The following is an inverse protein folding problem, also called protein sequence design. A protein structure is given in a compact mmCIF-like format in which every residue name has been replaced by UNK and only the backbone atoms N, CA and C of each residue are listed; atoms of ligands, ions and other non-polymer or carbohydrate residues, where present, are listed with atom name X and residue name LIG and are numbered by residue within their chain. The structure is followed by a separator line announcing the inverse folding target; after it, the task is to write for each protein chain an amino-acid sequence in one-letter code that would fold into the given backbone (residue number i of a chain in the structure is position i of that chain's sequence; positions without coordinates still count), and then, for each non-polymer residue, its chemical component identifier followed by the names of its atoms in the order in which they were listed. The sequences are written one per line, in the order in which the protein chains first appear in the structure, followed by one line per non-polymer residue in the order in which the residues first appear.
data_IF_112577479413
#
_entry.id   IF_112577479413
#
_cell.length_a   1.000
_cell.length_b   1.000
_cell.length_c   1.000
_cell.angle_alpha   90.00
_cell.angle_beta   90.00
_cell.angle_gamma   90.00
#
_symmetry.space_group_name_H-M   'P 1'
#
loop_
_entity.id
_entity.type
_entity.pdbx_description
1 polymer ?
#
# COMPACT_ATOMS: atom_id res chain seq x y z
N UNK A 1 11.88 7.19 11.99
CA UNK A 1 10.91 7.06 11.25
C UNK A 1 10.27 5.87 11.76
N UNK A 2 8.78 6.59 13.03
CA UNK A 2 7.86 5.42 13.41
C UNK A 2 6.76 5.24 12.14
N UNK A 3 6.58 3.94 11.98
CA UNK A 3 6.19 3.47 10.78
C UNK A 3 4.48 3.04 11.61
N UNK A 4 3.84 3.73 11.39
CA UNK A 4 2.26 3.54 11.90
C UNK A 4 1.44 2.05 11.60
N UNK A 5 0.94 1.43 12.39
CA UNK A 5 0.08 0.06 12.30
C UNK A 5 -0.98 1.30 11.88
N UNK A 6 -1.50 0.57 10.68
CA UNK A 6 -2.95 1.14 10.33
C UNK A 6 -4.33 1.06 11.86
N UNK A 7 -4.45 2.49 12.09
CA UNK A 7 -5.61 2.46 13.47
C UNK A 7 -7.08 2.52 13.06
N UNK A 8 -7.04 1.42 11.80
CA UNK A 8 -8.45 1.18 10.79
C UNK A 8 -8.11 0.23 10.23
N UNK A 9 -9.06 -0.79 9.69
CA UNK A 9 -9.16 -1.45 8.32
C UNK A 9 -9.38 -0.48 7.15
N UNK A 10 -8.34 -0.73 5.99
CA UNK A 10 -8.80 0.20 4.44
C UNK A 10 -9.78 -1.00 4.20
N UNK A 11 -10.89 0.00 3.55
CA UNK A 11 -11.77 -0.41 2.67
C UNK A 11 -11.21 -1.48 1.11
N UNK A 12 -11.54 -2.05 0.39
CA UNK A 12 -11.48 -3.09 -0.66
C UNK A 12 -10.66 -2.00 -1.43
N UNK A 13 -11.91 -0.50 -1.78
CA UNK A 13 -11.50 0.34 -2.68
C UNK A 13 -10.15 1.74 -2.37
N UNK A 14 -9.96 1.47 -1.08
CA UNK A 14 -8.82 2.25 -0.79
C UNK A 14 -7.60 1.07 -0.50
N UNK A 15 -7.86 -0.01 -0.47
CA UNK A 15 -6.84 -1.21 -0.67
C UNK A 15 -6.43 -1.00 -2.08
N UNK A 16 -7.40 -0.64 -3.17
CA UNK A 16 -6.88 -0.47 -4.30
C UNK A 16 -6.31 0.83 -4.70
N UNK A 17 -6.50 1.38 -4.53
CA UNK A 17 -6.05 2.96 -5.06
C UNK A 17 -5.06 2.86 -4.46
N UNK A 18 -4.68 2.52 -3.48
CA UNK A 18 -3.39 2.74 -2.63
C UNK A 18 -2.58 1.83 -3.19
N UNK A 19 -2.45 0.17 -3.44
CA UNK A 19 -1.74 -0.59 -4.46
C UNK A 19 -1.26 0.32 -5.63
N UNK A 20 -2.26 0.94 -6.79
CA UNK A 20 -2.05 1.47 -7.67
C UNK A 20 -1.19 3.31 -7.45
N UNK A 21 -1.78 3.61 -6.02
CA UNK A 21 -0.44 4.88 -5.64
C UNK A 21 0.79 3.81 -6.00
N UNK A 22 0.87 2.89 -5.15
CA UNK A 22 3.06 1.76 -4.61
C UNK A 22 3.37 1.77 -6.43
N UNK A 23 2.19 1.53 -7.37
CA UNK A 23 2.95 1.91 -8.33
C UNK A 23 3.22 3.09 -9.43
N UNK A 24 3.46 3.73 -8.25
CA UNK A 24 3.70 5.40 -8.82
C UNK A 24 2.27 6.22 -9.78
N UNK A 25 1.12 6.03 -9.63
CA UNK A 25 0.20 6.48 -10.67
C UNK A 25 -0.44 7.83 -10.27
N UNK A 26 -0.56 9.00 -11.25
CA UNK A 26 -1.11 10.11 -10.71
C UNK A 26 -2.66 9.64 -10.43
N UNK A 27 -3.19 10.73 -9.64
CA UNK A 27 -4.67 10.52 -9.53
C UNK A 27 -5.42 10.79 -10.46
N UNK A 28 -5.56 11.44 -11.74
CA UNK A 28 -5.80 10.93 -12.93
C UNK A 28 -5.46 9.83 -13.51
N UNK A 29 -4.75 8.87 -13.58
CA UNK A 29 -4.58 8.06 -13.64
C UNK A 29 -5.23 6.84 -13.36
N UNK A 30 -5.46 6.69 -11.51
CA UNK A 30 -6.33 5.69 -10.78
C UNK A 30 -7.52 5.88 -11.25
N UNK A 31 -7.74 7.23 -11.23
CA UNK A 31 -9.27 7.54 -11.92
C UNK A 31 -9.52 6.95 -12.93
N UNK A 32 -8.81 6.95 -13.97
CA UNK A 32 -8.93 6.53 -15.34
C UNK A 32 -9.37 4.86 -15.16
N UNK A 33 -8.02 4.36 -14.33
CA UNK A 33 -8.73 2.96 -14.14
C UNK A 33 -9.51 2.40 -13.36
N UNK A 34 -9.73 3.12 -12.04
CA UNK A 34 -11.14 2.52 -11.64
C UNK A 34 -12.26 3.04 -12.05
N UNK A 35 -12.37 3.63 -13.15
CA UNK A 35 -13.62 4.66 -13.34
C UNK A 35 -14.19 5.63 -12.51
N UNK A 36 -13.23 6.28 -11.82
CA UNK A 36 -13.93 7.31 -10.58
C UNK A 36 -13.44 8.65 -11.31
N UNK A 37 -13.72 9.37 -10.73
CA UNK A 37 -13.15 10.88 -10.82
C UNK A 37 -11.92 11.41 -9.76
N UNK A 38 -11.15 11.85 -10.09
CA UNK A 38 -9.47 12.24 -9.65
C UNK A 38 -10.26 13.01 -7.98
N UNK A 39 -11.34 13.18 -7.92
CA UNK A 39 -11.79 14.21 -6.17
C UNK A 39 -11.82 12.89 -5.59
N UNK A 40 -12.52 11.90 -6.39
CA UNK A 40 -12.59 10.59 -5.42
C UNK A 40 -11.77 10.10 -4.66
N UNK A 41 -10.39 10.12 -5.83
CA UNK A 41 -9.24 9.43 -5.57
C UNK A 41 -8.47 10.53 -4.50
N UNK A 42 -8.28 11.47 -4.90
CA UNK A 42 -7.67 12.37 -3.67
C UNK A 42 -8.08 12.41 -2.26
N UNK A 43 -10.04 12.32 -2.16
CA UNK A 43 -10.56 12.01 -1.15
C UNK A 43 -10.12 10.62 -0.29
N UNK A 44 -10.31 9.80 -1.56
CA UNK A 44 -9.70 8.28 -0.77
C UNK A 44 -8.28 8.44 -0.07
N UNK A 45 -7.18 9.02 -0.71
CA UNK A 45 -5.62 9.26 -0.33
C UNK A 45 -5.81 9.77 0.76
N UNK A 46 -6.21 10.75 1.32
CA UNK A 46 -6.95 11.73 2.57
C UNK A 46 -7.45 11.24 3.53
N UNK A 47 -7.93 9.80 3.15
CA UNK A 47 -8.97 9.23 3.94
C UNK A 47 -8.12 8.12 4.73
N UNK A 48 -7.36 7.83 3.54
CA UNK A 48 -6.14 6.66 3.76
C UNK A 48 -5.06 7.02 4.65
N UNK A 49 -4.65 8.38 4.97
CA UNK A 49 -3.35 8.68 4.84
C UNK A 49 -4.00 9.15 6.39
N UNK A 50 -5.18 9.71 7.03
CA UNK A 50 -5.73 9.39 8.35
C UNK A 50 -5.54 8.31 9.22
N UNK A 51 -5.98 7.24 8.18
CA UNK A 51 -5.72 5.63 9.09
C UNK A 51 -4.29 5.28 9.51
N UNK A 52 -3.55 5.58 8.71
CA UNK A 52 -2.08 5.52 9.52
C UNK A 52 -1.57 6.51 10.02
N UNK A 53 -2.36 7.62 10.28
CA UNK A 53 -1.92 8.83 11.20
C UNK A 53 -0.97 9.30 10.84
N UNK A 54 -0.86 9.62 9.53
CA UNK A 54 0.25 10.45 8.74
C UNK A 54 -0.47 11.99 8.86
N UNK A 55 0.58 12.96 9.41
CA UNK A 55 0.49 14.14 9.02
C UNK A 55 0.85 14.62 7.88
N UNK A 56 0.13 15.36 7.10
CA UNK A 56 0.48 16.62 6.03
C UNK A 56 1.19 17.71 6.72
N UNK A 57 2.70 17.75 6.40
CA UNK A 57 3.47 19.16 6.40
C UNK A 57 4.12 19.28 5.47
N UNK A 58 4.46 20.88 5.21
CA UNK A 58 4.50 20.95 3.56
C UNK A 58 5.86 20.52 3.30
N UNK A 59 6.51 20.14 4.12
CA UNK A 59 8.43 19.41 3.94
C UNK A 59 7.80 17.66 3.35
N UNK A 60 6.93 17.01 3.81
CA UNK A 60 6.63 16.10 3.56
C UNK A 60 5.62 15.81 2.24
N UNK A 61 6.27 15.06 1.59
CA UNK A 61 5.23 14.29 0.64
C UNK A 61 4.36 12.90 0.88
N UNK A 62 3.05 13.63 1.46
CA UNK A 62 2.30 12.35 2.15
C UNK A 62 1.81 11.37 1.10
N UNK A 63 2.16 11.20 -0.13
CA UNK A 63 1.99 9.49 -1.35
C UNK A 63 3.13 8.92 -0.86
N UNK A 64 4.07 9.52 -0.74
CA UNK A 64 5.62 8.72 -0.52
C UNK A 64 5.49 8.33 1.31
N UNK A 65 5.04 9.03 1.78
CA UNK A 65 4.64 7.99 3.28
C UNK A 65 3.27 7.01 3.40
N UNK A 66 2.66 7.17 2.65
CA UNK A 66 1.71 6.55 2.20
C UNK A 66 1.69 5.12 1.84
N UNK A 67 2.53 5.53 1.19
CA UNK A 67 3.08 4.30 0.08
C UNK A 67 4.09 3.42 0.91
N UNK A 68 5.12 3.86 1.73
CA UNK A 68 5.57 3.21 2.94
C UNK A 68 4.97 2.16 3.85
N UNK A 69 3.93 3.22 4.50
CA UNK A 69 3.12 3.04 5.30
C UNK A 69 2.31 1.65 5.00
N UNK A 70 1.88 1.30 3.51
CA UNK A 70 0.59 0.64 2.93
C UNK A 70 1.63 -0.75 2.51
N UNK A 71 2.79 -0.46 1.94
CA UNK A 71 3.88 -1.59 1.73
C UNK A 71 4.07 -2.45 3.04
N UNK A 72 4.13 -1.47 4.21
CA UNK A 72 5.25 -2.08 5.85
C UNK A 72 3.94 -2.53 6.13
N UNK A 73 2.46 -2.50 6.40
CA UNK A 73 0.90 -3.08 6.45
C UNK A 73 0.89 -4.13 5.54
N UNK A 74 0.82 -4.19 4.82
CA UNK A 74 0.14 -5.39 4.08
C UNK A 74 1.27 -5.81 2.97
N UNK A 75 2.26 -6.06 3.32
CA UNK A 75 3.07 -6.22 2.04
C UNK A 75 3.29 -5.28 0.94
N UNK A 76 4.42 -5.90 -0.20
CA UNK A 76 4.55 -4.73 -1.28
C UNK A 76 3.97 -6.09 -2.58
N UNK A 77 3.25 -6.19 -2.98
CA UNK A 77 2.86 -6.82 -4.13
C UNK A 77 3.48 -6.80 -5.62
N UNK A 78 4.34 -5.84 -5.44
CA UNK A 78 5.59 -5.64 -6.75
C UNK A 78 6.23 -6.19 -6.70
N UNK A 79 6.66 -7.03 -5.34
CA UNK A 79 7.32 -8.39 -5.45
C UNK A 79 7.43 -9.66 -5.61
N UNK A 80 5.72 -9.49 -5.52
CA UNK A 80 5.13 -11.07 -6.52
C UNK A 80 5.28 -10.99 -7.65
N UNK A 81 5.30 -9.77 -8.34
CA UNK A 81 5.17 -9.57 -9.66
C UNK A 81 6.89 -9.47 -9.96
N UNK A 82 7.33 -9.51 -9.45
CA UNK A 82 9.15 -9.07 -10.25
C UNK A 82 9.81 -11.20 -9.65
N UNK A 83 8.92 -11.71 -9.42
CA UNK A 83 9.34 -13.21 -8.96
C UNK A 83 10.87 -13.51 -8.16
N UNK A 84 10.61 -12.82 -7.74
CA UNK A 84 11.85 -12.00 -6.48
C UNK A 84 11.81 -12.82 -5.46
N UNK A 85 12.26 -14.10 -5.28
CA UNK A 85 12.16 -14.85 -3.70
C UNK A 85 12.34 -13.90 -2.46
N UNK A 86 11.05 -14.20 -2.17
CA UNK A 86 11.14 -12.92 -1.00
C UNK A 86 12.10 -13.52 0.08
N UNK A 87 13.27 -12.78 0.68
CA UNK A 87 14.28 -13.14 1.70
C UNK A 87 13.75 -13.63 3.19
N UNK A 88 12.46 -13.94 3.26
CA UNK A 88 11.41 -14.81 4.45
C UNK A 88 11.38 -15.81 3.73
N UNK A 89 11.80 -16.81 2.71
CA UNK A 89 11.30 -17.70 1.71
C UNK A 89 12.05 -18.59 2.55
N UNK A 90 11.25 -19.68 3.40
CA UNK A 90 11.69 -20.98 3.78
C UNK A 90 10.93 -21.94 3.15
N UNK A 91 11.61 -23.06 3.15
CA UNK A 91 11.00 -24.43 2.80
C UNK A 91 11.02 -25.30 3.82
N UNK A 92 9.41 -25.51 4.09
CA UNK A 92 9.00 -26.37 5.13
C UNK A 92 9.86 -28.30 4.68
N UNK A 93 9.63 -28.78 6.00
CA UNK A 93 9.84 -30.26 6.02
C UNK A 93 9.09 -30.97 4.84
N UNK A 94 7.89 -30.47 4.65
CA UNK A 94 6.40 -31.01 3.85
C UNK A 94 7.28 -30.10 2.50
N UNK A 95 8.14 -29.94 2.09
CA UNK A 95 8.55 -29.21 0.55
C UNK A 95 7.76 -28.49 0.50
N UNK A 96 7.11 -27.40 1.13
CA UNK A 96 5.80 -26.03 0.60
C UNK A 96 7.11 -24.87 0.89
N UNK A 97 6.30 -23.90 -0.16
CA UNK A 97 7.11 -22.43 0.09
C UNK A 97 6.23 -21.96 1.33
N UNK A 98 6.70 -21.63 1.91
CA UNK A 98 6.31 -20.71 3.14
C UNK A 98 7.35 -19.51 3.62
N UNK A 99 6.19 -18.29 3.41
CA UNK A 99 6.07 -16.84 3.63
C UNK A 99 6.11 -16.62 5.26
N UNK A 100 6.79 -16.70 6.13
CA UNK A 100 6.86 -16.24 7.56
C UNK A 100 6.04 -14.94 7.75
N UNK A 101 5.79 -14.02 6.59
CA UNK A 101 5.25 -12.28 6.68
C UNK A 101 3.60 -12.47 6.24
N UNK A 102 3.32 -13.34 5.79
CA UNK A 102 1.85 -13.46 5.43
C UNK A 102 1.00 -14.21 5.82
N UNK A 103 0.97 -14.15 7.22
CA UNK A 103 -0.72 -14.62 8.01
C UNK A 103 -1.65 -13.61 8.26
#
# INVERSE_FOLDING_TARGET
MDITIANRELTPFEKLVLGLLCEGKSNSAIAAQTSHTEKVVENTVSRSAKAFAIKSDADTNTRVLLALAFRTHYGDSAFDKLQVECQHFEIDSDGRSICHRHD
#
